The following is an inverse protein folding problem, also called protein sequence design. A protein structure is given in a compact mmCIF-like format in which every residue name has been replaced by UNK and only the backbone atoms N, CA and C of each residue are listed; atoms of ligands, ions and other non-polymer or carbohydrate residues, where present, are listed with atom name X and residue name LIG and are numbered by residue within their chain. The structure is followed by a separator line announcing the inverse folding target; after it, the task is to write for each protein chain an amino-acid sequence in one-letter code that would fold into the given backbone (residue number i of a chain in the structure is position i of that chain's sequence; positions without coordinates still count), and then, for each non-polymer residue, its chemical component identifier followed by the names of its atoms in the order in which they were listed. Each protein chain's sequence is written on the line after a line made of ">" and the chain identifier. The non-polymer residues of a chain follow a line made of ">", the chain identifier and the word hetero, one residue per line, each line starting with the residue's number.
data_IF_215398572661
#
_entry.id   IF_215398572661
#
_cell.length_a   1.000
_cell.length_b   1.000
_cell.length_c   1.000
_cell.angle_alpha   90.00
_cell.angle_beta   90.00
_cell.angle_gamma   90.00
#
_symmetry.space_group_name_H-M   'P 1'
#
loop_
_entity.id
_entity.type
_entity.pdbx_description
1 polymer ?
#
# COMPACT_ATOMS: atom_id res chain seq x y z
N UNK A 1 -9.41 16.21 -5.45
CA UNK A 1 -8.51 17.39 -4.55
C UNK A 1 -8.87 18.11 -3.82
N UNK A 2 -8.58 18.21 -2.39
CA UNK A 2 -8.94 18.85 -1.19
C UNK A 2 -7.91 20.02 -1.14
N UNK A 3 -8.22 21.26 -1.74
CA UNK A 3 -7.57 22.47 -1.39
C UNK A 3 -7.39 22.74 0.72
N UNK A 4 -6.69 23.40 0.55
CA UNK A 4 -6.15 23.44 1.94
C UNK A 4 -6.72 24.69 1.80
N UNK A 5 -8.29 25.12 2.92
CA UNK A 5 -8.48 26.32 3.30
C UNK A 5 -7.62 26.93 4.59
N UNK A 6 -7.02 27.73 4.08
CA UNK A 6 -6.13 28.65 5.57
C UNK A 6 -7.19 29.09 6.83
N UNK A 7 -6.56 28.79 7.66
CA UNK A 7 -7.06 29.33 8.56
C UNK A 7 -7.36 31.15 8.80
N UNK A 8 -6.30 31.63 7.98
CA UNK A 8 -6.46 33.21 8.14
C UNK A 8 -5.86 33.48 6.49
N UNK A 9 -7.20 34.10 6.58
CA UNK A 9 -6.87 35.19 4.67
C UNK A 9 -5.74 35.73 3.74
N UNK A 10 -5.37 35.94 4.98
CA UNK A 10 -4.20 36.94 4.92
C UNK A 10 -2.52 35.49 4.87
N UNK A 11 -2.99 34.61 5.51
CA UNK A 11 -1.42 33.86 5.75
C UNK A 11 -1.14 33.33 3.96
N UNK A 12 -0.04 33.62 3.53
CA UNK A 12 0.56 32.88 2.49
C UNK A 12 0.39 31.13 2.37
N UNK A 13 0.15 30.88 1.56
CA UNK A 13 -0.53 29.09 0.91
C UNK A 13 0.96 28.77 0.29
N UNK A 14 1.69 27.79 1.43
CA UNK A 14 2.39 26.86 0.75
C UNK A 14 2.05 25.25 0.02
N UNK A 15 1.52 25.13 -0.72
CA UNK A 15 0.90 24.30 -1.57
C UNK A 15 1.93 22.96 -1.23
N UNK A 16 1.63 21.70 -0.31
CA UNK A 16 2.17 20.94 -0.60
C UNK A 16 1.41 19.94 -0.94
N UNK A 17 2.51 18.57 -2.24
CA UNK A 17 2.05 17.83 -2.71
C UNK A 17 2.18 16.42 -1.59
N UNK A 18 1.24 15.84 -1.24
CA UNK A 18 1.16 14.64 -0.89
C UNK A 18 1.37 13.67 -1.63
N UNK A 19 1.93 12.38 -1.91
CA UNK A 19 2.70 11.54 -2.57
C UNK A 19 2.29 10.41 -1.61
N UNK A 20 1.54 9.19 -2.28
CA UNK A 20 1.54 7.92 -1.55
C UNK A 20 2.71 7.15 -1.53
N UNK A 21 3.18 6.54 -0.40
CA UNK A 21 3.98 6.16 -0.18
C UNK A 21 4.21 4.69 -0.79
N UNK A 22 3.01 3.92 -0.99
CA UNK A 22 2.45 2.49 -1.71
C UNK A 22 2.62 3.00 -2.85
N UNK A 23 4.11 2.23 -3.36
CA UNK A 23 4.08 2.22 -4.76
C UNK A 23 3.38 1.40 -5.74
N UNK A 24 2.49 0.06 -4.98
CA UNK A 24 1.78 -0.48 -6.08
C UNK A 24 0.19 -0.15 -6.21
N UNK A 25 0.20 1.35 -5.54
CA UNK A 25 -1.56 1.58 -5.32
C UNK A 25 -1.63 1.89 -7.35
N UNK A 26 -0.85 2.42 -7.99
CA UNK A 26 -0.93 2.98 -9.36
C UNK A 26 -0.17 1.94 -10.49
N UNK A 27 0.32 0.43 -9.61
CA UNK A 27 0.67 -0.53 -10.87
C UNK A 27 0.14 -1.45 -10.77
N UNK A 28 -0.87 -1.88 -9.11
CA UNK A 28 -1.58 -3.42 -9.54
C UNK A 28 -2.77 -2.86 -9.67
N UNK A 29 -3.64 -3.14 -10.14
CA UNK A 29 -5.31 -2.33 -10.31
C UNK A 29 -5.82 -3.05 -9.40
N UNK A 30 -5.95 -3.81 -8.82
CA UNK A 30 -6.48 -5.01 -7.54
C UNK A 30 -6.31 -4.15 -6.53
N UNK A 31 -5.32 -2.98 -6.17
CA UNK A 31 -5.24 -2.98 -4.89
C UNK A 31 -5.98 -1.46 -4.40
N UNK A 32 -7.05 -1.57 -4.02
CA UNK A 32 -7.64 -0.08 -3.34
C UNK A 32 -7.72 0.36 -2.73
N UNK A 33 -6.37 0.60 -1.52
CA UNK A 33 -5.71 0.73 -0.53
C UNK A 33 -4.38 0.12 0.02
N UNK A 34 -4.38 0.59 1.11
CA UNK A 34 -3.47 0.29 2.29
C UNK A 34 -2.17 1.53 3.16
N UNK A 35 -1.64 0.49 3.77
CA UNK A 35 -0.54 1.47 4.52
C UNK A 35 0.85 0.91 4.30
N UNK A 36 1.92 1.23 4.10
CA UNK A 36 3.51 0.75 4.14
C UNK A 36 3.69 1.39 6.04
N UNK A 37 4.61 0.92 6.49
CA UNK A 37 5.50 1.14 7.73
C UNK A 37 6.77 0.09 7.62
N UNK A 38 7.34 1.43 8.40
CA UNK A 38 9.51 0.64 8.58
C UNK A 38 9.33 1.26 9.80
N UNK A 39 10.53 0.24 10.95
CA UNK A 39 11.57 0.81 11.64
C UNK A 39 12.65 -0.40 11.72
N UNK A 40 13.52 0.12 12.14
CA UNK A 40 15.18 -1.06 12.28
C UNK A 40 14.87 -2.37 12.71
N UNK A 41 14.02 -2.23 13.88
CA UNK A 41 13.90 -3.34 14.97
C UNK A 41 12.40 -4.19 13.71
N UNK A 42 11.93 -3.54 13.14
CA UNK A 42 10.47 -4.23 12.21
C UNK A 42 10.87 -4.48 11.33
N UNK A 43 11.68 -4.10 10.30
CA UNK A 43 11.54 -4.19 9.07
C UNK A 43 10.72 -3.71 8.26
N UNK A 44 10.23 -3.97 6.93
CA UNK A 44 9.40 -3.20 5.79
C UNK A 44 8.19 -4.28 6.12
N UNK A 45 7.07 -3.12 6.79
CA UNK A 45 5.67 -3.70 6.57
C UNK A 45 4.80 -3.17 5.72
N UNK A 46 3.66 -3.71 5.39
CA UNK A 46 2.73 -3.38 4.67
C UNK A 46 1.39 -4.17 4.47
N UNK A 47 0.52 -3.74 4.52
CA UNK A 47 -0.85 -3.95 4.60
C UNK A 47 -1.79 -3.22 3.74
N UNK A 48 -2.49 -4.10 3.02
CA UNK A 48 -3.36 -3.53 1.91
C UNK A 48 -4.88 -4.50 1.55
N UNK A 49 -5.41 -3.48 0.85
CA UNK A 49 -6.77 -4.10 0.09
C UNK A 49 -6.94 -4.14 -0.62
N UNK A 50 -7.09 -5.42 -1.57
CA UNK A 50 -7.02 -6.14 -2.53
C UNK A 50 -8.51 -6.44 -3.32
N UNK A 51 -8.95 -5.81 -4.41
CA UNK A 51 -10.57 -6.32 -5.12
C UNK A 51 -10.21 -7.77 -6.14
N UNK A 52 -10.45 -8.99 -5.35
CA UNK A 52 -10.48 -10.03 -6.43
C UNK A 52 -12.13 -10.08 -6.44
N UNK A 53 -12.19 -10.10 -8.23
CA UNK A 53 -13.97 -10.13 -8.41
C UNK A 53 -14.19 -9.58 -7.51
N UNK A 54 -15.49 -10.28 -6.73
CA UNK A 54 -16.53 -9.87 -5.99
C UNK A 54 -16.10 -9.39 -4.46
N UNK A 55 -15.07 -10.25 -4.30
CA UNK A 55 -13.99 -10.44 -2.96
C UNK A 55 -13.46 -9.20 -2.50
N UNK A 56 -13.27 -8.88 -1.30
CA UNK A 56 -12.14 -7.98 -0.60
C UNK A 56 -11.26 -8.88 0.11
N UNK A 57 -10.22 -8.86 -0.05
CA UNK A 57 -8.52 -9.88 0.53
C UNK A 57 -7.80 -8.98 1.37
N UNK A 58 -7.42 -8.71 2.20
CA UNK A 58 -6.51 -7.76 3.10
C UNK A 58 -5.20 -8.95 3.24
N UNK A 59 -4.43 -8.59 2.44
CA UNK A 59 -2.96 -9.05 2.81
C UNK A 59 -1.99 -8.23 4.05
N UNK A 60 -0.99 -8.65 3.97
CA UNK A 60 -0.16 -8.47 5.53
C UNK A 60 0.70 -8.90 5.14
N UNK A 61 2.43 -8.18 5.04
CA UNK A 61 3.80 -7.98 5.02
C UNK A 61 3.60 -7.72 6.01
N UNK A 62 5.32 -8.49 7.07
CA UNK A 62 5.78 -8.08 8.32
C UNK A 62 7.36 -8.21 8.07
N UNK A 63 7.92 -7.36 8.55
CA UNK A 63 9.89 -7.72 8.51
C UNK A 63 10.06 -7.87 7.27
N UNK A 64 10.03 -7.68 5.87
CA UNK A 64 9.98 -7.99 4.78
C UNK A 64 11.49 -6.41 4.80
N UNK A 65 12.69 -6.90 4.93
CA UNK A 65 13.93 -6.32 5.27
C UNK A 65 14.69 -6.84 6.42
N UNK A 66 13.88 -7.00 7.78
CA UNK A 66 14.52 -7.30 8.43
C UNK A 66 16.06 -8.35 9.05
N UNK A 67 16.57 -8.29 7.94
CA UNK A 67 17.84 -9.54 8.04
C UNK A 67 18.10 -9.88 6.79
N UNK A 68 17.35 -9.88 5.68
CA UNK A 68 17.85 -10.59 4.43
C UNK A 68 17.68 -9.71 3.43
N UNK A 69 18.77 -9.58 2.44
CA UNK A 69 18.79 -8.09 2.23
C UNK A 69 17.99 -8.14 0.67
N UNK A 70 17.41 -9.42 0.00
CA UNK A 70 16.67 -9.14 -0.92
C UNK A 70 15.32 -9.66 -0.98
N UNK A 71 15.04 -9.39 0.74
CA UNK A 71 13.24 -9.45 1.35
C UNK A 71 12.77 -7.95 0.42
N UNK A 72 11.95 -7.71 0.08
CA UNK A 72 11.48 -6.38 -0.37
C UNK A 72 9.65 -6.52 -0.23
N UNK A 73 9.10 -5.49 0.87
CA UNK A 73 8.09 -5.66 1.29
C UNK A 73 6.93 -5.64 -0.34
N UNK A 74 7.12 -4.81 -1.04
CA UNK A 74 6.01 -4.59 -2.20
C UNK A 74 6.83 -5.52 -3.20
N UNK A 75 7.40 -6.23 -3.74
CA UNK A 75 7.70 -7.42 -4.17
C UNK A 75 6.83 -8.84 -3.56
N UNK A 76 7.53 -8.75 -2.12
CA UNK A 76 6.24 -9.77 -1.53
C UNK A 76 4.72 -9.78 -1.37
N UNK A 77 4.65 -8.82 -1.54
CA UNK A 77 2.84 -7.97 -1.15
C UNK A 77 2.51 -8.56 -3.03
N UNK A 78 3.40 -7.76 -3.79
CA UNK A 78 2.83 -8.33 -5.37
C UNK A 78 2.83 -10.25 -5.64
N UNK A 79 4.12 -10.77 -5.45
CA UNK A 79 3.49 -11.92 -5.66
C UNK A 79 2.18 -13.13 -4.52
N UNK A 80 2.32 -12.41 -3.51
CA UNK A 80 1.08 -13.06 -2.50
C UNK A 80 -0.36 -12.46 -3.39
N UNK A 81 -0.47 -10.86 -3.99
CA UNK A 81 -1.65 -10.80 -4.56
C UNK A 81 -1.71 -11.98 -5.72
N UNK A 82 -0.46 -11.89 -6.99
CA UNK A 82 -0.54 -13.14 -7.97
C UNK A 82 -1.05 -14.19 -7.70
N UNK A 83 -0.20 -14.61 -6.74
CA UNK A 83 -1.03 -16.32 -5.75
C UNK A 83 -2.54 -16.12 -5.84
N UNK A 84 -3.47 -15.64 -4.82
CA UNK A 84 -4.13 -14.79 -4.90
C UNK A 84 -4.66 -15.49 -6.23
N UNK A 85 -4.70 -14.72 -7.26
CA UNK A 85 -5.21 -15.15 -8.67
C UNK A 85 -5.40 -16.55 -8.96
N UNK A 86 -4.30 -17.33 -8.81
CA UNK A 86 -4.23 -18.33 -9.37
C UNK A 86 -4.61 -19.63 -8.18
N UNK A 87 -4.50 -19.58 -7.19
CA UNK A 87 -4.64 -20.59 -6.10
C UNK A 87 -6.01 -20.60 -5.47
N UNK A 88 -7.34 -19.24 -5.93
CA UNK A 88 -8.81 -19.46 -6.04
C UNK A 88 -9.64 -19.78 -6.63
N UNK A 89 -10.44 -19.73 -7.12
CA UNK A 89 -11.90 -19.80 -7.32
C UNK A 89 -12.76 -18.64 -6.85
N UNK A 90 -12.72 -17.59 -7.52
CA UNK A 90 -13.40 -16.13 -6.78
C UNK A 90 -14.78 -16.78 -7.14
N UNK A 91 -15.35 -17.90 -6.85
CA UNK A 91 -16.94 -17.58 -7.22
C UNK A 91 -17.91 -17.35 -5.80
N UNK A 92 -19.52 -16.41 -6.36
CA UNK A 92 -20.27 -16.46 -5.32
C UNK A 92 -20.68 -17.78 -5.07
#
# INVERSE_FOLDING_TARGET
>A
KSEAVPDNPNQPIFPHRLINSNKLLDVVPEIVGGKTGYTDLAGGCMILVAQLENFKVINIVLGADGGAPFLDRFKETEKLINWLKEAYLWKL
#
